data_IF_766366851481
#
_entry.id   IF_766366851481
#
_cell.length_a   1.000
_cell.length_b   1.000
_cell.length_c   1.000
_cell.angle_alpha   90.00
_cell.angle_beta   90.00
_cell.angle_gamma   90.00
#
_symmetry.space_group_name_H-M   'P 1'
#
loop_
_entity.id
_entity.type
_entity.pdbx_description
1 polymer ?
#
# COMPACT_ATOMS: atom_id res chain seq x y z
N UNK A 1 -5.36 12.38 11.66
CA UNK A 1 -4.34 12.13 10.18
C UNK A 1 -3.33 11.23 10.89
N UNK A 2 -3.52 10.52 9.67
CA UNK A 2 -2.94 8.75 9.82
C UNK A 2 -1.88 8.69 8.86
N UNK A 3 0.02 8.93 9.32
CA UNK A 3 0.76 8.78 8.81
C UNK A 3 1.46 7.26 8.73
N UNK A 4 1.50 6.97 7.59
CA UNK A 4 2.19 5.57 7.37
C UNK A 4 2.82 5.30 6.32
N UNK A 5 3.84 4.28 6.26
CA UNK A 5 4.35 3.98 5.07
C UNK A 5 4.61 2.71 4.93
N UNK A 6 4.06 2.36 3.56
CA UNK A 6 3.67 1.14 3.08
C UNK A 6 4.18 0.92 1.67
N UNK A 7 4.58 -0.08 1.52
CA UNK A 7 4.95 -1.00 0.12
C UNK A 7 3.69 -0.33 -1.08
N UNK A 8 3.86 0.38 -1.85
CA UNK A 8 3.60 0.70 -3.30
C UNK A 8 2.70 -0.37 -3.86
N UNK A 9 3.10 -1.43 -3.64
CA UNK A 9 2.43 -2.84 -4.37
C UNK A 9 1.13 -2.68 -3.40
N UNK A 10 0.96 -2.32 -2.32
CA UNK A 10 -0.41 -2.44 -1.29
C UNK A 10 -1.28 -1.87 -0.88
N UNK A 11 -0.84 -0.87 -1.70
CA UNK A 11 -1.93 0.78 -2.10
C UNK A 11 -2.82 0.42 -3.27
N UNK A 12 -2.59 -0.64 -4.38
CA UNK A 12 -3.60 -1.41 -5.05
C UNK A 12 -4.71 -1.39 -4.54
N UNK A 13 -5.87 -0.90 -5.25
CA UNK A 13 -7.17 -1.35 -4.68
C UNK A 13 -7.70 -0.39 -3.41
N UNK A 14 -6.71 0.67 -2.54
CA UNK A 14 -6.99 0.90 -1.29
C UNK A 14 -7.83 2.19 -1.27
N UNK A 15 -7.59 2.86 -2.74
CA UNK A 15 -8.73 3.52 -2.67
C UNK A 15 -10.61 3.12 -2.15
N UNK A 16 -10.80 2.02 -3.01
CA UNK A 16 -12.00 1.75 -2.55
C UNK A 16 -12.09 0.75 -1.12
N UNK A 17 -11.17 0.25 -0.67
CA UNK A 17 -11.12 -0.61 0.26
C UNK A 17 -11.33 0.84 1.48
N UNK A 18 -10.49 1.92 1.37
CA UNK A 18 -10.93 3.09 2.38
C UNK A 18 -11.97 3.90 2.71
N UNK A 19 -13.16 4.20 0.99
CA UNK A 19 -14.07 4.37 1.10
C UNK A 19 -15.19 3.44 1.76
N UNK A 20 -15.34 2.11 1.12
CA UNK A 20 -15.93 1.31 2.04
C UNK A 20 -16.15 1.17 3.99
N UNK A 21 -14.81 1.41 3.87
CA UNK A 21 -14.59 1.55 5.94
C UNK A 21 -15.02 2.81 6.11
N UNK A 22 -14.66 4.03 5.46
CA UNK A 22 -15.20 4.84 6.04
C UNK A 22 -16.33 5.50 5.50
N UNK A 23 -16.98 4.77 5.02
CA UNK A 23 -18.82 5.58 4.33
C UNK A 23 -18.81 6.68 2.96
N UNK A 24 -17.33 6.70 2.29
CA UNK A 24 -17.00 7.45 1.29
C UNK A 24 -16.64 8.68 1.98
N UNK A 25 -16.36 8.93 3.16
CA UNK A 25 -16.03 10.08 3.74
C UNK A 25 -14.67 10.44 3.86
N UNK A 26 -13.68 9.11 3.98
CA UNK A 26 -12.49 9.25 3.91
C UNK A 26 -11.61 9.72 3.06
N UNK A 27 -10.05 10.37 2.58
CA UNK A 27 -9.71 10.74 1.48
C UNK A 27 -8.15 10.48 1.82
N UNK A 28 -7.24 9.94 1.16
CA UNK A 28 -5.39 9.68 1.15
C UNK A 28 -4.73 10.36 0.20
N UNK A 29 -3.60 10.52 0.84
CA UNK A 29 -2.69 11.24 -0.06
C UNK A 29 -1.19 10.12 -0.22
N UNK A 30 -0.69 9.96 -1.36
CA UNK A 30 0.39 9.34 -1.40
C UNK A 30 1.55 9.93 -1.95
N UNK A 31 3.05 9.64 -1.71
CA UNK A 31 4.49 10.06 -1.76
C UNK A 31 4.93 9.14 -2.16
N UNK A 32 5.77 8.77 -2.84
CA UNK A 32 6.84 8.26 -3.03
C UNK A 32 7.86 8.88 -2.10
N UNK A 33 8.72 7.71 -1.17
CA UNK A 33 9.54 8.37 0.26
C UNK A 33 10.97 7.73 0.01
N UNK A 34 10.95 6.58 -0.86
CA UNK A 34 12.11 5.84 -0.97
C UNK A 34 12.24 4.69 -1.44
N UNK A 35 13.43 3.79 -1.42
CA UNK A 35 13.25 2.45 -1.51
C UNK A 35 13.56 1.67 -0.32
N UNK A 36 12.96 0.69 -0.26
CA UNK A 36 13.08 -0.59 0.85
C UNK A 36 13.69 -1.81 0.68
N UNK A 37 14.19 -2.59 1.36
CA UNK A 37 14.14 -4.16 1.26
C UNK A 37 13.10 -4.67 0.95
N UNK A 38 12.59 -5.29 0.14
CA UNK A 38 11.27 -6.23 -0.35
C UNK A 38 11.20 -7.32 0.81
N UNK A 39 9.88 -7.39 1.94
CA UNK A 39 9.48 -8.58 2.82
C UNK A 39 10.08 -10.06 2.28
N UNK A 40 10.50 -10.72 3.11
CA UNK A 40 10.84 -12.07 2.68
C UNK A 40 9.84 -12.39 2.27
N UNK A 41 8.26 -12.34 2.67
CA UNK A 41 7.15 -13.20 2.10
C UNK A 41 6.64 -13.02 0.51
N UNK A 42 7.24 -11.54 0.32
CA UNK A 42 7.05 -11.41 -1.05
C UNK A 42 8.03 -11.71 -2.16
N UNK A 43 9.54 -11.76 -1.47
CA UNK A 43 10.38 -12.46 -2.20
C UNK A 43 10.71 -13.44 -3.02
N UNK A 44 9.90 -14.74 -2.03
CA UNK A 44 9.66 -16.14 -2.02
C UNK A 44 8.17 -16.36 -3.07
N UNK A 45 7.45 -15.07 -3.26
CA UNK A 45 6.62 -15.80 -4.37
C UNK A 45 6.53 -14.44 -5.58
N UNK A 46 8.34 -14.42 -5.44
CA UNK A 46 8.45 -13.47 -7.03
C UNK A 46 9.06 -14.97 -7.64
N UNK A 47 8.29 -14.80 -8.46
CA UNK A 47 8.94 -16.04 -10.17
C UNK A 47 10.23 -16.11 -10.09
N UNK A 48 10.63 -16.96 -9.92
CA UNK A 48 12.62 -16.96 -10.76
C UNK A 48 12.54 -16.83 -11.96
N UNK A 49 12.63 -16.12 -12.44
CA UNK A 49 12.73 -15.58 -14.33
C UNK A 49 13.30 -16.83 -14.64
#
# INVERSE_FOLDING_TARGET
MITATVPLAELFGYASRLRSRTQGRGTFTSRATGYAPVPSGVLNAMPAR
#
